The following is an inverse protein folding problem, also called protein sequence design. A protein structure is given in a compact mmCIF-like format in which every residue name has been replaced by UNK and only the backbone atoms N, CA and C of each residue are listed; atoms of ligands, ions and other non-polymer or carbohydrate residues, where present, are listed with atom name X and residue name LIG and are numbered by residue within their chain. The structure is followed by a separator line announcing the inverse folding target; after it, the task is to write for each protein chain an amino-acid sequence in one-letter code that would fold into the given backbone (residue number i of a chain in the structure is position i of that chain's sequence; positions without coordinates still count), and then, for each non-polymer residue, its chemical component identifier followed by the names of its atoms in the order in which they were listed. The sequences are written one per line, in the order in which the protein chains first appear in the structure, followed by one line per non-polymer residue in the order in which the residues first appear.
data_IF_218443743789
#
_entry.id   IF_218443743789
#
_cell.length_a   1.000
_cell.length_b   1.000
_cell.length_c   1.000
_cell.angle_alpha   90.00
_cell.angle_beta   90.00
_cell.angle_gamma   90.00
#
_symmetry.space_group_name_H-M   'P 1'
#
loop_
_entity.id
_entity.type
_entity.pdbx_description
1 polymer ?
#
# COMPACT_ATOMS: atom_id res chain seq x y z
N UNK A 1 -0.58 35.12 23.71
CA UNK A 1 -1.60 34.45 23.52
C UNK A 1 -2.63 34.92 22.34
N UNK A 2 -2.07 34.40 20.83
CA UNK A 2 -2.99 34.71 20.18
C UNK A 2 -3.22 33.27 19.45
N UNK A 3 -4.68 32.90 19.73
CA UNK A 3 -4.83 31.96 18.90
C UNK A 3 -5.13 31.08 17.84
N UNK A 4 -4.49 30.07 17.83
CA UNK A 4 -3.84 29.36 16.42
C UNK A 4 -5.44 28.72 16.18
N UNK A 5 -6.70 29.27 15.50
CA UNK A 5 -7.92 28.55 14.91
C UNK A 5 -6.75 27.71 13.76
N UNK A 6 -6.94 26.03 13.95
CA UNK A 6 -6.83 25.15 12.98
C UNK A 6 -7.96 25.57 12.04
N UNK A 7 -7.86 25.69 10.75
CA UNK A 7 -8.36 25.71 10.12
C UNK A 7 -9.26 24.54 9.43
N UNK A 8 -10.24 24.25 9.61
CA UNK A 8 -11.22 23.21 9.45
C UNK A 8 -11.13 23.00 7.66
N UNK A 9 -10.13 21.98 7.23
CA UNK A 9 -10.06 21.43 5.60
C UNK A 9 -11.25 21.07 5.15
N UNK A 10 -12.24 22.03 4.48
CA UNK A 10 -13.24 21.88 3.91
C UNK A 10 -13.22 20.86 2.92
N UNK A 11 -13.45 19.64 2.86
CA UNK A 11 -13.11 18.76 1.83
C UNK A 11 -13.73 18.31 0.37
N UNK A 12 -12.75 18.40 -0.49
CA UNK A 12 -13.38 18.27 -1.98
C UNK A 12 -14.32 17.27 -2.03
N UNK A 13 -15.07 17.70 -2.94
CA UNK A 13 -16.07 17.20 -3.06
C UNK A 13 -15.81 15.72 -3.61
N UNK A 14 -16.69 14.51 -2.77
CA UNK A 14 -15.93 13.19 -3.32
C UNK A 14 -16.55 12.68 -4.34
N UNK A 15 -16.26 12.83 -5.89
CA UNK A 15 -17.20 12.67 -6.80
C UNK A 15 -17.71 11.17 -6.83
N UNK A 16 -19.12 10.64 -7.19
CA UNK A 16 -19.04 9.42 -7.55
C UNK A 16 -19.35 8.68 -8.66
N UNK A 17 -18.95 8.13 -9.58
CA UNK A 17 -19.39 7.59 -11.25
C UNK A 17 -19.79 5.92 -10.93
N UNK A 18 -20.53 6.22 -11.89
CA UNK A 18 -20.99 4.14 -11.81
C UNK A 18 -19.78 3.84 -13.13
N UNK A 19 -19.20 2.72 -12.74
CA UNK A 19 -18.13 2.25 -13.73
C UNK A 19 -18.36 0.73 -14.31
N UNK A 20 -19.66 0.13 -13.33
CA UNK A 20 -20.02 -1.06 -14.37
C UNK A 20 -21.56 -0.83 -13.71
N UNK A 21 -22.41 -1.60 -13.95
CA UNK A 21 -23.64 -2.04 -13.15
C UNK A 21 -23.52 -2.66 -11.81
N UNK A 22 -22.72 -3.32 -11.53
CA UNK A 22 -22.48 -3.45 -9.95
C UNK A 22 -21.20 -2.85 -9.10
N UNK A 23 -20.64 -1.79 -9.46
CA UNK A 23 -20.01 -1.20 -9.35
C UNK A 23 -19.55 0.33 -9.49
N UNK A 24 -19.63 1.34 -8.43
CA UNK A 24 -19.34 2.52 -8.16
C UNK A 24 -17.97 2.91 -7.79
N UNK A 25 -17.23 3.94 -8.30
CA UNK A 25 -16.30 4.23 -8.08
C UNK A 25 -16.20 5.97 -7.85
N UNK A 26 -15.43 5.92 -5.87
CA UNK A 26 -15.20 7.35 -5.49
C UNK A 26 -14.29 7.68 -5.49
N UNK A 27 -13.98 8.99 -6.27
CA UNK A 27 -12.92 9.63 -6.25
C UNK A 27 -12.39 10.85 -5.40
N UNK A 28 -11.28 10.89 -4.55
CA UNK A 28 -11.29 11.57 -3.63
C UNK A 28 -10.70 12.93 -3.89
N UNK A 29 -9.40 12.31 -4.68
CA UNK A 29 -8.45 13.87 -5.01
C UNK A 29 -7.97 13.34 -6.62
N UNK A 30 -7.01 14.18 -6.78
CA UNK A 30 -6.10 14.08 -8.25
C UNK A 30 -4.69 13.82 -7.25
N UNK A 31 -4.56 14.25 -6.19
CA UNK A 31 -3.12 13.66 -5.19
C UNK A 31 -3.11 13.10 -4.39
N UNK A 32 -2.39 11.66 -4.55
CA UNK A 32 -1.70 10.93 -3.29
C UNK A 32 -1.63 11.92 -1.99
N UNK A 33 -1.97 11.52 -0.93
CA UNK A 33 -1.43 12.21 0.18
C UNK A 33 -2.41 11.70 1.21
N UNK A 34 -1.30 11.48 2.70
CA UNK A 34 -2.19 10.75 4.01
C UNK A 34 -3.42 10.77 4.24
N UNK A 35 -3.87 12.67 4.52
CA UNK A 35 -4.94 12.90 4.57
C UNK A 35 -6.45 12.40 3.43
N UNK A 36 -5.97 11.65 2.39
CA UNK A 36 -6.57 11.38 1.45
C UNK A 36 -7.10 9.76 1.51
N UNK A 37 -5.65 9.06 2.17
CA UNK A 37 -5.90 7.78 2.51
C UNK A 37 -6.86 7.53 3.61
N UNK A 38 -6.15 8.46 5.05
CA UNK A 38 -7.57 8.75 6.07
C UNK A 38 -9.04 8.69 5.71
N UNK A 39 -9.13 9.65 4.32
CA UNK A 39 -10.24 9.87 4.07
C UNK A 39 -11.23 8.59 3.96
N UNK A 40 -10.34 8.22 2.69
CA UNK A 40 -10.92 6.43 2.17
C UNK A 40 -10.96 5.31 3.33
N UNK A 41 -9.89 4.98 4.28
CA UNK A 41 -10.20 4.46 5.38
C UNK A 41 -11.39 4.52 5.96
N UNK A 42 -11.89 5.66 6.48
CA UNK A 42 -12.90 6.00 6.91
C UNK A 42 -14.52 6.08 6.39
N UNK A 43 -14.33 6.09 5.09
CA UNK A 43 -15.38 6.08 4.09
C UNK A 43 -15.48 4.52 4.38
N UNK A 44 -14.33 3.97 3.76
CA UNK A 44 -14.08 2.13 3.66
C UNK A 44 -14.87 1.59 4.78
N UNK A 45 -14.27 2.07 6.43
CA UNK A 45 -14.79 1.54 7.67
C UNK A 45 -16.95 1.96 7.58
N UNK A 46 -17.11 2.96 7.36
CA UNK A 46 -18.20 3.71 6.99
C UNK A 46 -19.24 2.37 6.16
N UNK A 47 -18.75 2.26 5.04
CA UNK A 47 -19.47 1.45 4.07
C UNK A 47 -19.74 0.20 4.17
N UNK A 48 -18.77 -0.35 5.43
CA UNK A 48 -18.50 -2.04 5.41
C UNK A 48 -20.43 -2.75 5.95
N UNK A 49 -20.87 -1.47 6.89
CA UNK A 49 -22.06 -1.43 7.45
C UNK A 49 -23.75 -1.37 6.78
N UNK A 50 -23.43 -0.91 5.96
CA UNK A 50 -24.14 -0.81 4.44
C UNK A 50 -24.53 -2.12 3.86
N UNK A 51 -26.21 -2.73 3.68
CA UNK A 51 -26.32 -3.86 3.32
C UNK A 51 -26.31 -3.93 1.87
N UNK A 52 -26.21 -4.87 1.13
CA UNK A 52 -25.87 -4.99 -0.08
C UNK A 52 -24.18 -4.63 -0.34
N UNK A 53 -23.52 -3.98 0.41
CA UNK A 53 -22.20 -3.82 -0.34
C UNK A 53 -21.67 -5.32 -0.38
N UNK A 54 -20.75 -5.55 -1.26
CA UNK A 54 -20.04 -7.09 -1.80
C UNK A 54 -18.53 -6.79 -1.29
N UNK A 55 -17.85 -5.70 -1.73
CA UNK A 55 -16.55 -5.62 -1.77
C UNK A 55 -15.90 -3.52 -1.58
N UNK A 56 -15.05 -3.67 -1.30
CA UNK A 56 -14.21 -2.55 -1.04
C UNK A 56 -12.91 -2.58 -1.33
N UNK A 57 -12.91 -1.83 -2.36
CA UNK A 57 -11.39 -1.89 -3.06
C UNK A 57 -10.71 -0.85 -2.57
N UNK A 58 -10.09 -0.06 -1.90
CA UNK A 58 -9.49 1.42 -1.82
C UNK A 58 -8.10 1.29 -2.65
N UNK A 59 -7.84 2.19 -3.18
CA UNK A 59 -6.50 2.80 -3.77
C UNK A 59 -5.93 4.06 -3.32
N UNK A 60 -5.26 4.88 -3.97
CA UNK A 60 -4.10 5.69 -3.29
C UNK A 60 -5.22 7.10 -3.71
N UNK A 61 -6.06 7.11 -4.21
CA UNK A 61 -7.14 8.67 -3.75
C UNK A 61 -8.10 8.15 -4.53
N UNK A 62 -8.72 7.12 -5.14
CA UNK A 62 -9.99 6.02 -5.01
C UNK A 62 -10.56 4.90 -3.82
N UNK A 63 -11.77 4.97 -4.18
CA UNK A 63 -12.87 3.75 -3.51
C UNK A 63 -13.53 3.29 -4.71
N UNK A 64 -13.01 1.53 -4.89
CA UNK A 64 -13.95 1.05 -5.96
C UNK A 64 -14.75 0.39 -4.77
N UNK A 65 -16.26 0.39 -5.22
CA UNK A 65 -17.66 0.14 -3.91
C UNK A 65 -18.19 -0.98 -5.24
N UNK A 66 -18.19 -2.56 -4.80
CA UNK A 66 -19.36 -3.13 -5.29
C UNK A 66 -20.38 -3.75 -4.60
N UNK A 67 -21.24 -3.47 -5.35
CA UNK A 67 -22.86 -3.74 -5.01
C UNK A 67 -23.29 -4.88 -5.22
N UNK A 68 -24.22 -5.53 -4.87
CA UNK A 68 -25.36 -6.20 -4.98
C UNK A 68 -26.39 -5.56 -5.94
N UNK A 69 -26.82 -5.95 -7.06
CA UNK A 69 -28.04 -5.19 -7.79
C UNK A 69 -29.49 -5.65 -7.67
N UNK A 70 -29.31 -6.68 -6.76
CA UNK A 70 -30.92 -7.22 -5.85
C UNK A 70 -31.03 -6.08 -4.27
N UNK A 71 -29.99 -5.45 -4.27
CA UNK A 71 -30.59 -4.36 -3.26
C UNK A 71 -30.40 -2.99 -3.62
N UNK A 72 -29.66 -3.02 -4.96
CA UNK A 72 -29.38 -1.50 -5.16
C UNK A 72 -29.48 -1.52 -6.33
N UNK A 73 -30.62 -0.72 -6.89
CA UNK A 73 -30.36 -0.24 -8.59
C UNK A 73 -29.41 0.97 -8.45
N UNK A 74 -29.02 1.32 -9.82
CA UNK A 74 -27.96 2.53 -10.16
C UNK A 74 -28.14 4.07 -9.61
N UNK A 75 -29.60 4.06 -9.01
CA UNK A 75 -29.95 5.36 -8.74
C UNK A 75 -29.72 4.96 -6.62
N UNK A 76 -30.21 3.79 -6.15
CA UNK A 76 -30.38 3.92 -5.29
C UNK A 76 -28.51 3.78 -4.29
N UNK A 77 -27.95 3.23 -5.04
CA UNK A 77 -26.39 2.70 -4.77
C UNK A 77 -26.09 4.17 -4.35
N UNK A 78 -26.24 5.25 -5.78
CA UNK A 78 -25.52 6.91 -5.15
C UNK A 78 -26.31 7.44 -4.47
N UNK A 79 -27.19 7.36 -4.33
CA UNK A 79 -27.96 8.46 -3.13
C UNK A 79 -28.02 7.43 -1.44
N UNK A 80 -27.66 5.58 -1.60
CA UNK A 80 -26.94 5.27 -0.01
C UNK A 80 -25.58 6.24 -0.44
N UNK A 81 -24.64 5.90 -0.86
CA UNK A 81 -23.21 6.53 -0.89
C UNK A 81 -23.30 7.96 -0.86
N UNK A 82 -23.75 8.79 -0.85
CA UNK A 82 -24.29 10.07 -0.99
C UNK A 82 -24.59 10.10 0.79
N UNK A 83 -25.67 9.64 1.15
CA UNK A 83 -26.44 9.40 3.07
C UNK A 83 -25.29 9.10 3.77
N UNK A 84 -24.19 7.84 3.18
CA UNK A 84 -22.59 7.61 4.60
C UNK A 84 -22.45 8.86 4.25
N UNK A 85 -21.58 9.45 3.02
CA UNK A 85 -20.62 9.99 3.11
C UNK A 85 -21.25 11.56 3.80
N UNK A 86 -22.38 11.79 3.70
CA UNK A 86 -23.14 13.26 4.80
C UNK A 86 -23.20 12.78 5.89
N UNK A 87 -23.72 12.16 6.54
CA UNK A 87 -23.21 11.06 7.80
C UNK A 87 -21.80 11.14 8.42
N UNK A 88 -20.63 10.62 7.77
CA UNK A 88 -19.33 11.14 8.56
C UNK A 88 -18.59 12.28 9.07
N UNK A 89 -18.80 11.88 10.00
CA UNK A 89 -18.04 12.90 11.26
C UNK A 89 -16.19 13.02 10.10
N UNK A 90 -15.93 13.87 9.48
CA UNK A 90 -15.00 13.93 8.54
C UNK A 90 -13.55 14.54 9.98
N UNK A 91 -13.81 14.92 11.44
CA UNK A 91 -13.22 15.52 11.92
C UNK A 91 -12.04 13.81 12.75
N UNK A 92 -12.90 13.15 12.51
CA UNK A 92 -12.24 11.65 12.98
C UNK A 92 -11.47 10.67 12.00
N UNK A 93 -11.50 11.62 10.49
CA UNK A 93 -10.21 11.26 9.78
C UNK A 93 -8.79 11.52 10.41
N UNK A 94 -7.78 9.92 10.19
CA UNK A 94 -6.79 10.00 11.00
C UNK A 94 -6.73 9.37 12.62
N UNK A 95 -7.66 9.35 13.38
CA UNK A 95 -7.93 8.89 14.28
C UNK A 95 -7.88 7.17 14.40
N UNK A 96 -7.76 6.60 13.53
CA UNK A 96 -7.47 5.06 13.24
C UNK A 96 -6.01 4.64 13.99
N UNK A 97 -5.82 3.95 14.76
CA UNK A 97 -4.53 2.83 15.03
C UNK A 97 -4.18 2.13 14.17
N UNK A 98 -2.97 2.76 13.44
CA UNK A 98 -3.00 1.95 12.42
C UNK A 98 -2.06 0.56 12.95
N UNK A 99 -1.96 -0.64 12.04
CA UNK A 99 -0.77 -1.49 12.78
C UNK A 99 0.26 -1.07 12.25
N UNK A 100 1.40 -1.31 13.03
CA UNK A 100 2.78 -1.07 12.91
C UNK A 100 3.41 -2.72 12.31
N UNK A 101 3.91 -2.88 10.92
CA UNK A 101 3.88 -3.56 10.42
C UNK A 101 5.56 -4.07 10.17
N UNK A 102 6.04 -4.83 10.93
CA UNK A 102 8.20 -4.37 10.97
C UNK A 102 8.28 -5.85 10.07
N UNK A 103 8.86 -5.19 9.24
CA UNK A 103 9.60 -6.42 7.88
C UNK A 103 11.44 -6.57 7.81
N UNK A 104 11.65 -7.68 8.65
CA UNK A 104 13.19 -7.47 8.38
C UNK A 104 13.27 -8.38 7.13
N UNK A 105 14.74 -7.55 6.66
CA UNK A 105 15.05 -7.40 5.10
C UNK A 105 16.63 -8.03 5.30
N UNK A 106 17.01 -8.98 4.33
CA UNK A 106 18.28 -9.33 4.14
C UNK A 106 18.38 -8.70 2.74
N UNK A 107 19.68 -7.64 2.77
CA UNK A 107 20.18 -6.48 1.25
C UNK A 107 20.93 -7.15 0.75
N UNK A 108 21.62 -8.57 0.97
CA UNK A 108 22.32 -9.51 0.29
C UNK A 108 23.12 -9.17 -1.23
N UNK A 109 23.85 -9.72 -1.78
CA UNK A 109 23.89 -8.87 -3.29
C UNK A 109 23.20 -10.43 -3.88
N UNK A 110 23.23 -11.32 -2.89
CA UNK A 110 22.53 -12.98 -3.55
C UNK A 110 20.91 -12.72 -3.93
N UNK A 111 20.00 -11.77 -3.29
CA UNK A 111 18.92 -11.59 -3.35
C UNK A 111 18.31 -10.03 -3.22
N UNK A 112 19.24 -9.08 -3.38
CA UNK A 112 19.26 -7.82 -3.88
C UNK A 112 20.23 -7.19 -4.86
N UNK A 113 20.06 -8.02 -6.13
CA UNK A 113 20.57 -8.31 -7.41
C UNK A 113 20.75 -6.21 -8.03
N UNK A 114 19.92 -6.05 -7.27
CA UNK A 114 19.82 -4.35 -8.13
C UNK A 114 20.65 -3.53 -6.99
N UNK A 115 20.68 -3.77 -6.12
CA UNK A 115 20.86 -2.53 -4.93
C UNK A 115 22.42 -1.84 -5.22
N UNK A 116 23.22 -2.35 -6.37
CA UNK A 116 24.33 -1.48 -6.22
C UNK A 116 23.74 -0.69 -7.17
N UNK A 117 23.16 -0.85 -8.09
CA UNK A 117 22.36 -0.36 -9.61
C UNK A 117 21.60 1.18 -9.05
N UNK A 118 21.12 0.51 -8.42
CA UNK A 118 19.92 1.81 -7.88
C UNK A 118 20.95 2.90 -6.77
N UNK A 119 21.95 2.78 -6.19
CA UNK A 119 22.66 3.15 -5.51
C UNK A 119 23.82 4.12 -6.41
N UNK A 120 24.31 3.75 -7.50
CA UNK A 120 24.72 4.23 -8.74
C UNK A 120 23.53 5.03 -8.68
N UNK A 121 22.32 4.74 -9.42
CA UNK A 121 21.81 5.57 -9.95
C UNK A 121 20.77 7.02 -9.09
N UNK A 122 21.26 6.71 -7.56
CA UNK A 122 20.92 7.60 -6.76
C UNK A 122 21.83 8.59 -6.45
N UNK A 123 23.18 8.25 -6.65
CA UNK A 123 23.94 8.52 -6.57
C UNK A 123 24.31 8.66 -4.85
N UNK A 124 24.08 7.32 -4.60
CA UNK A 124 24.67 6.79 -3.11
C UNK A 124 25.28 6.02 -3.40
N UNK A 125 26.01 5.66 -2.23
CA UNK A 125 26.35 4.00 -1.55
C UNK A 125 25.49 3.29 -0.83
N UNK A 126 25.31 1.87 -1.28
CA UNK A 126 24.34 0.82 -0.81
C UNK A 126 23.82 0.80 0.56
N UNK A 127 25.10 0.95 1.22
CA UNK A 127 24.69 1.52 3.18
C UNK A 127 23.69 2.21 3.46
N UNK A 128 24.02 3.34 2.47
CA UNK A 128 23.12 4.81 2.57
C UNK A 128 21.36 4.25 1.94
N UNK A 129 21.93 3.77 0.97
CA UNK A 129 20.32 3.23 0.17
C UNK A 129 19.74 2.49 1.66
N UNK A 130 20.42 1.33 1.90
CA UNK A 130 20.01 0.52 2.74
C UNK A 130 19.00 1.33 4.25
N UNK A 131 19.99 2.37 4.46
CA UNK A 131 19.83 3.24 6.05
C UNK A 131 18.17 3.88 5.11
N UNK A 132 18.70 4.64 4.03
CA UNK A 132 16.85 5.50 4.12
C UNK A 132 15.87 4.42 3.73
N UNK A 133 15.85 3.69 3.40
CA UNK A 133 15.11 2.16 3.32
C UNK A 133 14.56 1.76 4.78
N UNK A 134 15.61 1.37 5.44
CA UNK A 134 15.16 0.92 6.44
C UNK A 134 14.45 2.01 7.93
N UNK A 135 14.92 3.13 7.71
CA UNK A 135 14.84 3.96 8.62
C UNK A 135 13.54 4.79 8.46
N UNK A 136 12.27 4.65 6.99
CA UNK A 136 11.49 5.22 6.51
C UNK A 136 10.01 4.55 7.32
N UNK A 137 9.36 5.21 7.60
CA UNK A 137 8.11 4.68 7.80
C UNK A 137 7.52 4.61 6.74
N UNK A 138 6.59 3.75 6.61
CA UNK A 138 5.99 3.72 4.70
C UNK A 138 4.82 3.87 5.28
N UNK A 139 3.81 3.72 4.38
CA UNK A 139 1.70 3.58 4.46
C UNK A 139 1.86 2.74 2.97
N UNK A 140 0.79 1.66 3.92
CA UNK A 140 0.24 1.08 2.61
C UNK A 140 -1.21 1.79 1.89
N UNK A 141 -0.97 2.00 0.81
CA UNK A 141 -1.94 2.82 0.28
C UNK A 141 -2.93 2.31 -0.37
N UNK A 142 -2.47 1.27 -1.25
CA UNK A 142 -3.26 -0.04 -1.65
C UNK A 142 -2.93 -1.37 -1.96
N UNK A 143 -3.76 -2.42 -1.61
CA UNK A 143 -3.17 -4.09 -1.35
C UNK A 143 -4.08 -4.41 -2.51
N UNK A 144 -3.16 -4.49 -3.80
CA UNK A 144 -3.74 -5.62 -5.12
C UNK A 144 -2.32 -5.39 -5.71
N UNK A 145 -2.66 -6.15 -7.09
CA UNK A 145 -1.88 -6.72 -8.10
C UNK A 145 -1.65 -8.37 -7.51
N UNK A 146 -1.30 -9.05 -6.66
CA UNK A 146 -1.34 -10.06 -5.86
C UNK A 146 -1.86 -9.87 -4.64
N UNK A 147 -2.87 -11.49 -4.38
CA UNK A 147 -3.13 -11.39 -2.98
C UNK A 147 -1.87 -10.93 -1.90
N UNK A 148 -2.01 -10.37 -1.15
CA UNK A 148 -1.26 -9.89 -0.03
C UNK A 148 0.50 -8.80 -1.26
N UNK A 149 0.38 -7.96 -1.42
CA UNK A 149 0.98 -7.74 -2.45
C UNK A 149 0.47 -5.91 -1.87
N UNK A 150 1.50 -4.94 -1.28
CA UNK A 150 0.78 -4.24 -0.63
C UNK A 150 1.76 -2.78 -1.64
N UNK A 151 1.58 -1.58 -2.03
CA UNK A 151 1.87 -0.57 -2.44
C UNK A 151 2.45 0.26 -1.26
N UNK A 152 3.44 0.41 -0.75
CA UNK A 152 4.13 1.30 0.05
C UNK A 152 4.72 3.05 -0.36
N UNK A 153 3.77 3.71 0.17
CA UNK A 153 4.21 4.79 -0.54
C UNK A 153 5.27 5.70 0.35
N UNK A 154 5.56 6.86 -0.71
CA UNK A 154 6.30 7.85 -0.26
C UNK A 154 7.67 7.70 0.25
N UNK A 155 8.85 6.51 -0.80
CA UNK A 155 9.99 6.72 -0.82
C UNK A 155 10.28 8.22 -0.57
N UNK A 156 12.13 8.02 -0.27
CA UNK A 156 12.76 9.53 0.26
C UNK A 156 13.10 9.55 -1.19
N UNK A 157 12.91 10.87 -1.22
CA UNK A 157 13.33 11.35 -2.51
C UNK A 157 14.62 10.86 -3.86
N UNK A 158 15.87 10.79 -2.75
CA UNK A 158 16.74 10.41 -2.76
C UNK A 158 16.85 9.05 -3.18
N UNK A 159 15.69 8.04 -3.06
CA UNK A 159 15.77 6.49 -3.51
C UNK A 159 14.72 6.81 -4.75
N UNK A 160 14.39 7.94 -5.15
CA UNK A 160 13.58 7.54 -6.49
C UNK A 160 14.12 6.83 -7.64
N UNK A 161 13.85 6.04 -8.31
CA UNK A 161 14.52 5.07 -9.37
C UNK A 161 13.32 4.45 -10.00
N UNK A 162 13.54 4.83 -11.18
CA UNK A 162 12.96 3.95 -12.20
C UNK A 162 12.60 2.54 -12.47
N UNK A 163 11.53 2.24 -13.26
CA UNK A 163 11.10 0.82 -12.97
C UNK A 163 12.51 0.28 -14.22
N UNK A 164 12.61 -1.45 -14.17
CA UNK A 164 13.67 -1.28 -15.16
C UNK A 164 12.41 -1.63 -16.65
N UNK A 165 13.36 -1.54 -17.53
CA UNK A 165 12.86 -1.11 -19.22
C UNK A 165 12.31 -2.29 -19.43
N UNK A 166 12.85 -3.37 -19.25
CA UNK A 166 12.54 -5.09 -19.14
C UNK A 166 12.21 -5.84 -18.26
N UNK A 167 10.85 -6.01 -17.73
CA UNK A 167 10.30 -6.50 -16.63
C UNK A 167 11.49 -8.45 -16.69
N UNK A 168 11.56 -8.42 -15.01
CA UNK A 168 12.02 -9.85 -15.24
C UNK A 168 10.64 -10.43 -14.92
N UNK A 169 10.95 -11.68 -15.42
CA UNK A 169 9.79 -13.25 -15.96
C UNK A 169 9.25 -13.97 -14.50
N UNK A 170 10.36 -13.79 -13.79
CA UNK A 170 10.06 -14.20 -12.39
C UNK A 170 10.64 -13.17 -11.02
N UNK A 171 10.29 -12.57 -10.17
CA UNK A 171 10.81 -12.21 -9.14
C UNK A 171 10.00 -13.15 -7.83
N UNK A 172 11.44 -13.57 -6.69
CA UNK A 172 10.85 -14.35 -6.02
C UNK A 172 10.45 -13.94 -5.42
N UNK A 173 9.69 -14.83 -4.11
CA UNK A 173 8.92 -15.01 -3.26
C UNK A 173 9.56 -13.66 -2.18
N UNK A 174 9.41 -13.26 -1.44
CA UNK A 174 9.76 -12.21 -0.54
C UNK A 174 10.32 -10.68 -0.92
N UNK A 175 10.40 -10.94 -2.32
CA UNK A 175 11.62 -9.92 -2.55
C UNK A 175 10.96 -8.45 -1.84
N UNK A 176 11.99 -7.84 -1.57
CA UNK A 176 11.84 -6.46 -1.11
C UNK A 176 12.30 -5.19 -2.34
N UNK A 177 11.18 -4.27 -2.88
CA UNK A 177 11.50 -3.50 -4.21
C UNK A 177 11.33 -2.29 -4.21
N UNK A 178 11.62 -1.34 -5.42
CA UNK A 178 11.90 -0.20 -5.26
C UNK A 178 11.39 0.41 -6.72
N UNK A 179 10.52 1.11 -6.92
CA UNK A 179 10.16 1.97 -8.41
C UNK A 179 9.18 3.10 -8.39
N UNK A 180 10.07 4.22 -8.64
CA UNK A 180 9.41 5.70 -8.76
C UNK A 180 9.47 5.66 -7.66
N UNK A 181 8.37 6.15 -6.81
CA UNK A 181 7.97 6.86 -5.48
C UNK A 181 7.73 5.57 -4.43
N UNK A 182 7.81 4.37 -4.42
CA UNK A 182 6.96 3.50 -3.83
C UNK A 182 8.45 2.56 -3.17
N UNK A 183 7.83 1.24 -2.74
CA UNK A 183 8.38 0.00 -2.18
C UNK A 183 7.23 -0.64 -1.91
N UNK A 184 7.59 -2.56 -1.88
CA UNK A 184 6.86 -3.34 -1.83
C UNK A 184 7.85 -4.26 -1.68
N UNK A 185 7.03 -5.79 -1.28
CA UNK A 185 7.50 -6.87 -0.88
C UNK A 185 5.89 -7.95 -1.90
N UNK A 186 7.08 -8.33 -2.59
CA UNK A 186 5.90 -9.60 -3.49
C UNK A 186 6.15 -10.91 -2.91
N UNK A 187 4.61 -10.82 -2.61
CA UNK A 187 4.01 -11.71 -1.60
C UNK A 187 3.83 -13.63 -2.38
N UNK A 188 4.31 -13.44 -3.74
CA UNK A 188 4.49 -14.55 -4.23
C UNK A 188 5.30 -14.47 -5.74
N UNK A 189 5.39 -15.31 -6.33
CA UNK A 189 6.51 -15.67 -7.19
C UNK A 189 5.53 -14.93 -8.87
N UNK A 190 5.94 -13.66 -8.92
CA UNK A 190 5.50 -12.77 -10.41
C UNK A 190 6.69 -12.50 -11.11
N UNK A 191 6.02 -11.75 -12.70
CA UNK A 191 6.96 -11.19 -13.28
C UNK A 191 6.73 -9.68 -12.52
N UNK A 192 8.06 -9.08 -12.74
CA UNK A 192 8.10 -7.42 -12.02
C UNK A 192 9.05 -6.67 -12.35
N UNK A 193 8.91 -5.22 -13.21
CA UNK A 193 9.87 -4.54 -13.75
C UNK A 193 10.23 -3.67 -12.29
N UNK A 194 10.00 -4.03 -11.07
CA UNK A 194 10.53 -3.20 -10.27
C UNK A 194 12.22 -3.30 -9.27
N UNK A 195 13.04 -2.25 -9.01
CA UNK A 195 14.68 -2.66 -8.72
C UNK A 195 14.26 -3.37 -7.28
N UNK A 196 15.37 -4.79 -7.47
CA UNK A 196 15.25 -5.60 -6.37
C UNK A 196 16.30 -5.15 -4.79
N UNK A 197 15.99 -4.57 -3.51
CA UNK A 197 17.25 -4.10 -3.07
C UNK A 197 17.30 -5.51 -1.76
N UNK A 198 16.31 -6.30 -2.01
CA UNK A 198 16.96 -7.48 -1.08
C UNK A 198 15.80 -8.65 -0.66
N UNK A 199 15.78 -9.15 0.11
CA UNK A 199 14.47 -10.33 0.40
C UNK A 199 13.92 -10.55 2.02
N UNK A 200 13.17 -10.86 2.65
CA UNK A 200 12.43 -11.14 3.74
C UNK A 200 11.96 -12.24 3.63
N UNK A 201 12.34 -13.36 4.86
CA UNK A 201 11.89 -14.43 4.99
C UNK A 201 10.53 -14.66 5.47
N UNK A 202 9.54 -13.46 5.68
CA UNK A 202 8.27 -13.48 6.06
C UNK A 202 7.62 -13.73 5.12
N UNK A 203 6.61 -14.36 5.56
CA UNK A 203 4.76 -14.72 4.31
C UNK A 203 4.04 -13.46 4.74
N UNK A 204 3.77 -12.68 3.15
CA UNK A 204 3.21 -11.42 3.53
C UNK A 204 1.44 -12.11 3.32
N UNK A 205 1.47 -13.64 3.18
CA UNK A 205 0.12 -14.26 2.67
C UNK A 205 0.19 -15.39 3.84
N UNK A 206 -1.19 -15.61 4.80
CA UNK A 206 -1.38 -16.48 5.28
C UNK A 206 -2.98 -17.06 5.13
N UNK A 207 -3.13 -18.13 4.05
CA UNK A 207 -4.66 -18.21 3.74
C UNK A 207 -5.31 -19.30 4.64
N UNK A 208 -4.66 -19.10 6.06
CA UNK A 208 -5.47 -19.74 6.78
C UNK A 208 -6.15 -18.53 8.46
N UNK A 209 -5.59 -17.73 7.68
CA UNK A 209 -5.81 -16.07 8.72
C UNK A 209 -7.35 -15.62 8.18
N UNK A 210 -7.87 -15.13 9.08
CA UNK A 210 -8.91 -14.10 8.91
C UNK A 210 -8.89 -12.96 8.02
N UNK A 211 -7.63 -12.91 8.36
CA UNK A 211 -7.23 -11.02 7.34
C UNK A 211 -6.21 -11.29 6.08
N UNK A 212 -6.00 -12.80 5.78
CA UNK A 212 -5.40 -13.45 4.47
C UNK A 212 -3.89 -12.44 4.63
N UNK A 213 -4.02 -11.40 4.34
CA UNK A 213 -2.59 -10.51 4.00
C UNK A 213 -2.03 -9.64 5.54
N UNK A 214 -0.86 -9.81 5.67
CA UNK A 214 -0.32 -9.21 6.70
C UNK A 214 0.02 -7.97 6.75
N UNK A 215 -0.28 -7.20 5.43
CA UNK A 215 -0.22 -6.24 5.34
C UNK A 215 -1.44 -5.54 4.86
N UNK A 216 -2.18 -4.48 5.52
CA UNK A 216 -4.13 -4.07 4.99
C UNK A 216 -3.20 -2.54 4.60
N UNK A 217 -4.79 -1.96 3.38
CA UNK A 217 -4.58 -0.98 3.42
C UNK A 217 -4.59 -0.24 4.67
N UNK A 218 -3.74 1.36 4.97
CA UNK A 218 -3.29 2.21 5.76
C UNK A 218 -2.33 1.56 7.26
N UNK A 219 -1.65 0.85 7.25
CA UNK A 219 -1.13 -0.12 7.98
C UNK A 219 -0.18 0.75 7.79
N UNK A 220 1.05 0.80 8.71
CA UNK A 220 2.27 1.71 8.57
C UNK A 220 3.51 0.41 8.53
N UNK A 221 4.28 0.45 7.95
CA UNK A 221 5.38 -0.64 7.52
C UNK A 221 6.74 -0.07 7.89
N UNK A 222 7.71 -0.59 8.25
CA UNK A 222 9.20 -0.38 8.31
C UNK A 222 9.87 -1.46 7.91
N UNK A 223 10.99 -1.44 7.59
CA UNK A 223 11.72 -2.44 7.33
C UNK A 223 12.99 -2.62 8.27
N UNK A 224 13.47 -3.87 8.58
CA UNK A 224 14.31 -3.77 9.80
C UNK A 224 15.40 -4.54 8.68
N UNK A 225 16.95 -3.94 8.52
CA UNK A 225 18.08 -5.02 8.09
C UNK A 225 18.44 -5.98 9.17
N UNK A 226 18.56 -7.41 8.46
CA UNK A 226 18.87 -8.28 9.09
C UNK A 226 20.27 -9.10 8.23
N UNK A 227 20.59 -10.03 9.05
CA UNK A 227 22.35 -10.67 8.90
C UNK A 227 21.74 -11.67 8.16
N UNK A 228 22.86 -12.12 7.19
CA UNK A 228 22.36 -13.43 6.13
C UNK A 228 21.89 -14.89 7.04
N UNK A 229 22.89 -14.76 8.03
CA UNK A 229 22.50 -16.12 9.10
C UNK A 229 21.29 -15.92 9.90
N UNK A 230 20.82 -14.98 10.20
CA UNK A 230 19.39 -14.63 10.79
C UNK A 230 17.98 -14.78 9.49
N UNK A 231 18.57 -14.77 8.23
CA UNK A 231 17.66 -14.63 7.24
C UNK A 231 17.60 -16.41 6.79
N UNK A 232 19.10 -17.13 6.71
CA UNK A 232 18.93 -18.32 6.42
C UNK A 232 18.20 -18.99 7.98
N UNK A 233 18.36 -18.65 9.02
CA UNK A 233 17.66 -19.59 10.36
C UNK A 233 16.24 -19.06 10.12
N UNK A 234 15.68 -18.26 9.59
CA UNK A 234 13.74 -18.10 9.63
C UNK A 234 13.64 -18.93 8.16
N UNK A 235 14.34 -19.47 7.34
CA UNK A 235 13.84 -20.43 6.14
C UNK A 235 14.19 -19.26 5.03
N UNK A 236 14.62 -18.22 5.08
CA UNK A 236 14.83 -17.61 3.86
C UNK A 236 15.88 -18.20 3.03
N UNK A 237 15.98 -18.44 1.86
CA UNK A 237 16.74 -18.84 0.25
C UNK A 237 17.30 -17.48 -0.59
N UNK A 238 18.30 -18.11 -0.95
CA UNK A 238 19.05 -17.12 -1.69
C UNK A 238 18.99 -17.19 -2.87
N UNK A 239 18.41 -18.87 -3.23
CA UNK A 239 18.34 -18.60 -5.00
C UNK A 239 17.15 -17.95 -5.39
N UNK A 240 17.20 -17.96 -6.71
CA UNK A 240 15.72 -17.25 -7.56
C UNK A 240 16.02 -16.14 -8.62
N UNK A 241 17.72 -15.87 -8.32
CA UNK A 241 17.77 -14.55 -9.89
C UNK A 241 18.50 -15.65 -10.12
#
# INVERSE_FOLDING_TARGET
MKDNQASAATATPIEISLVSDQACLLQFSNVISDAVADQISLVTTALRELEGIIDLIPSYTTLLVVFDTSCFDRFAIQKALQGVLASIDWSSAGNRVSQEVVIPVYYGPEVGPDLEDVAKHCQLDTDEVIRLHSTTTYRAYAIGFTPGFAFLGNTPEALHVPRKTTPRLKVPIGSVAIAERQTAVYPSVTPGGWQILGRTPIALVNWASDSLALINAGDSVRFEPMTKEEFLAQGGNLDGF
#
